data_IF_517885042699
#
_entry.id   IF_517885042699
#
_cell.length_a   1.000
_cell.length_b   1.000
_cell.length_c   1.000
_cell.angle_alpha   90.00
_cell.angle_beta   90.00
_cell.angle_gamma   90.00
#
_symmetry.space_group_name_H-M   'P 1'
#
loop_
_entity.id
_entity.type
_entity.pdbx_description
1 polymer ?
#
# COMPACT_ATOMS: atom_id res chain seq x y z
N UNK A 1 11.77 41.91 10.53
CA UNK A 1 10.84 40.98 9.99
C UNK A 1 10.84 39.88 9.18
N UNK A 2 12.12 39.70 8.69
CA UNK A 2 12.72 38.05 8.62
C UNK A 2 13.10 36.94 9.30
N UNK A 3 14.10 37.41 10.55
CA UNK A 3 14.23 37.26 12.02
C UNK A 3 13.08 36.05 12.79
N UNK A 4 12.01 37.56 12.79
CA UNK A 4 10.89 36.64 13.40
C UNK A 4 10.05 35.00 12.90
N UNK A 5 10.18 35.75 11.38
CA UNK A 5 9.24 34.93 10.52
C UNK A 5 10.00 33.43 10.81
N UNK A 6 11.38 33.67 10.53
CA UNK A 6 12.51 32.11 10.83
C UNK A 6 12.07 31.58 12.13
N UNK A 7 12.17 32.02 13.22
CA UNK A 7 11.62 31.50 14.68
C UNK A 7 10.14 30.80 14.53
N UNK A 8 9.42 31.84 14.21
CA UNK A 8 8.50 30.98 13.97
C UNK A 8 8.08 29.86 13.26
N UNK A 9 8.87 30.12 12.25
CA UNK A 9 9.11 28.62 11.01
C UNK A 9 9.76 27.58 11.54
N UNK A 10 10.65 27.98 12.68
CA UNK A 10 11.30 26.73 13.26
C UNK A 10 10.38 26.14 14.48
N UNK A 11 9.67 26.83 15.12
CA UNK A 11 8.57 26.80 16.12
C UNK A 11 7.64 25.30 15.50
N UNK A 12 7.05 26.09 14.73
CA UNK A 12 5.93 24.98 13.74
C UNK A 12 6.62 23.78 13.10
N UNK A 13 7.86 23.69 12.74
CA UNK A 13 8.36 22.75 12.63
C UNK A 13 8.89 22.63 13.39
N UNK A 14 9.46 21.95 14.80
CA UNK A 14 9.31 21.62 16.01
C UNK A 14 8.25 21.29 16.53
N UNK A 15 6.77 21.83 16.49
CA UNK A 15 5.78 21.95 17.22
C UNK A 15 5.26 20.32 16.20
N UNK A 16 5.40 20.39 15.05
CA UNK A 16 5.48 18.87 13.88
C UNK A 16 5.90 18.17 14.13
N UNK A 17 7.06 18.33 14.66
CA UNK A 17 8.11 16.79 14.83
C UNK A 17 7.78 16.51 16.59
N UNK A 18 7.26 17.11 17.65
CA UNK A 18 6.99 16.73 18.24
C UNK A 18 5.24 15.87 18.68
N UNK A 19 4.70 16.09 17.41
CA UNK A 19 2.96 15.99 16.92
C UNK A 19 2.85 14.23 16.58
N UNK A 20 3.92 14.74 15.66
CA UNK A 20 4.21 13.29 15.25
C UNK A 20 5.21 12.57 15.69
N UNK A 21 5.52 12.64 16.82
CA UNK A 21 6.52 12.22 17.65
C UNK A 21 7.65 10.75 16.92
N UNK A 22 8.62 11.88 15.98
CA UNK A 22 9.11 11.55 15.44
C UNK A 22 10.45 11.84 15.89
N UNK A 23 11.13 10.70 16.42
CA UNK A 23 12.72 10.69 17.40
C UNK A 23 14.06 11.01 16.39
N UNK A 24 14.38 12.22 16.34
CA UNK A 24 15.74 12.61 15.52
C UNK A 24 16.67 10.96 15.87
N UNK A 25 16.58 10.42 16.84
CA UNK A 25 17.46 9.40 17.05
C UNK A 25 16.54 8.40 16.56
N UNK A 26 16.01 7.96 16.06
CA UNK A 26 15.39 6.88 15.24
C UNK A 26 15.68 6.91 13.96
N UNK A 27 15.44 8.39 13.31
CA UNK A 27 15.71 8.51 11.94
C UNK A 27 16.96 8.79 11.93
N UNK A 28 18.03 9.05 12.58
CA UNK A 28 19.83 8.89 12.09
C UNK A 28 19.90 7.32 12.91
N UNK A 29 19.64 6.48 13.74
CA UNK A 29 19.68 5.27 14.02
C UNK A 29 19.17 4.33 12.59
N UNK A 30 18.02 4.25 12.12
CA UNK A 30 17.81 4.04 10.63
C UNK A 30 18.12 4.31 9.50
N UNK A 31 19.09 5.65 9.25
CA UNK A 31 20.07 5.84 8.46
C UNK A 31 21.05 5.23 8.30
N UNK A 32 21.78 5.17 9.96
CA UNK A 32 23.46 4.24 10.05
C UNK A 32 22.70 2.84 10.25
N UNK A 33 21.44 2.06 10.08
CA UNK A 33 21.17 0.94 9.76
C UNK A 33 21.47 0.60 8.33
N UNK A 34 21.06 1.83 8.01
CA UNK A 34 20.80 1.63 5.94
C UNK A 34 22.08 1.18 5.70
N UNK A 35 23.52 2.00 6.21
CA UNK A 35 24.76 2.67 5.93
C UNK A 35 25.42 0.84 6.08
N UNK A 36 24.92 0.44 7.42
CA UNK A 36 25.68 -0.95 7.99
C UNK A 36 25.03 -2.19 7.04
N UNK A 37 23.49 -2.14 6.35
CA UNK A 37 23.20 -3.55 5.99
C UNK A 37 23.86 -3.11 4.24
N UNK A 38 23.65 -2.32 3.89
CA UNK A 38 24.75 -2.46 2.37
C UNK A 38 26.20 -3.03 2.47
N UNK A 39 26.62 -2.85 3.53
CA UNK A 39 28.01 -3.42 3.81
C UNK A 39 27.76 -5.33 4.80
N UNK A 40 26.35 -6.23 4.83
CA UNK A 40 26.05 -7.39 4.68
C UNK A 40 25.58 -8.06 3.76
N UNK A 41 26.55 -8.05 2.41
CA UNK A 41 26.27 -8.96 1.19
C UNK A 41 27.13 -10.03 1.87
N UNK A 42 26.42 -10.86 2.41
CA UNK A 42 26.88 -12.40 2.19
C UNK A 42 26.09 -13.34 2.81
N UNK A 43 25.19 -13.03 3.40
CA UNK A 43 24.45 -14.26 3.76
C UNK A 43 22.70 -14.34 3.07
N UNK A 44 22.66 -15.62 2.20
CA UNK A 44 20.93 -15.31 1.69
C UNK A 44 20.14 -15.30 3.22
N UNK A 45 19.80 -14.82 4.11
CA UNK A 45 18.81 -15.35 5.27
C UNK A 45 17.68 -15.16 4.08
N UNK A 46 16.42 -16.47 4.27
CA UNK A 46 15.56 -16.68 3.70
C UNK A 46 14.59 -15.79 3.47
N UNK A 47 13.89 -15.44 2.27
CA UNK A 47 12.75 -14.50 2.54
C UNK A 47 12.08 -14.32 3.30
N UNK A 48 11.64 -15.36 4.12
CA UNK A 48 10.44 -15.76 5.14
C UNK A 48 11.10 -15.74 6.23
N UNK A 49 12.76 -15.34 6.62
CA UNK A 49 13.32 -14.56 8.01
C UNK A 49 12.75 -13.09 7.91
N UNK A 50 13.59 -12.71 6.65
CA UNK A 50 13.11 -11.06 6.93
C UNK A 50 11.94 -11.04 6.89
N UNK A 51 10.47 -11.46 6.45
CA UNK A 51 9.48 -11.30 6.25
C UNK A 51 9.09 -11.17 7.63
N UNK A 52 9.65 -12.19 8.28
CA UNK A 52 9.27 -12.63 9.73
C UNK A 52 9.90 -11.62 10.80
N UNK A 53 11.01 -11.33 10.63
CA UNK A 53 11.41 -10.17 11.42
C UNK A 53 11.26 -8.27 11.34
N UNK A 54 10.31 -8.56 9.91
CA UNK A 54 10.08 -7.07 9.44
C UNK A 54 8.65 -7.10 10.23
N UNK A 55 7.97 -7.94 10.41
CA UNK A 55 6.74 -8.52 11.16
C UNK A 55 6.71 -8.06 12.71
N UNK A 56 7.59 -9.03 13.55
CA UNK A 56 8.15 -8.90 14.63
C UNK A 56 8.44 -7.12 15.33
N UNK A 57 8.95 -6.54 14.44
CA UNK A 57 9.11 -4.96 14.70
C UNK A 57 8.11 -4.27 14.60
N UNK A 58 7.16 -4.56 15.70
CA UNK A 58 5.45 -3.53 16.00
C UNK A 58 6.31 -1.96 16.64
N UNK A 59 6.47 -1.22 15.55
CA UNK A 59 6.49 0.38 16.12
C UNK A 59 5.34 0.81 15.95
N UNK A 60 4.87 1.89 17.34
CA UNK A 60 3.98 2.33 17.19
C UNK A 60 3.62 3.37 16.78
N UNK A 61 4.85 3.84 15.54
CA UNK A 61 4.77 4.98 14.79
C UNK A 61 4.33 4.94 13.28
N UNK A 62 3.05 5.72 12.89
CA UNK A 62 2.11 6.21 11.68
C UNK A 62 3.30 5.79 10.23
N UNK A 63 4.30 6.54 10.89
CA UNK A 63 5.11 6.86 9.81
C UNK A 63 5.99 5.83 9.67
N UNK A 64 6.90 5.18 10.61
CA UNK A 64 7.47 3.81 10.28
C UNK A 64 6.64 2.93 9.87
N UNK A 65 5.35 2.23 10.35
CA UNK A 65 4.59 1.45 9.98
C UNK A 65 4.21 2.03 8.47
N UNK A 66 3.90 2.96 7.93
CA UNK A 66 3.70 3.26 6.47
C UNK A 66 5.02 3.12 5.62
N UNK A 67 6.05 3.06 5.89
CA UNK A 67 7.97 2.84 5.25
C UNK A 67 7.71 1.47 5.06
N UNK A 68 7.55 0.73 6.43
CA UNK A 68 7.59 -0.56 6.71
C UNK A 68 6.92 -1.49 5.64
N UNK A 69 5.62 -1.26 5.68
CA UNK A 69 4.40 -1.42 4.89
C UNK A 69 5.37 -1.52 3.36
N UNK A 70 5.69 -0.34 2.59
CA UNK A 70 5.95 0.45 1.49
C UNK A 70 7.42 -1.31 1.27
N UNK A 71 8.04 -0.82 2.25
CA UNK A 71 9.96 -1.53 2.15
C UNK A 71 8.67 -3.08 2.46
N UNK A 72 8.21 -3.75 3.01
CA UNK A 72 7.39 -4.69 2.70
C UNK A 72 6.81 -5.07 1.45
N UNK A 73 6.21 -4.65 0.73
CA UNK A 73 5.81 -4.84 -0.30
C UNK A 73 6.96 -4.97 -1.62
N UNK A 74 7.70 -4.04 -1.41
CA UNK A 74 8.86 -4.06 -2.52
C UNK A 74 9.49 -5.12 -2.53
N UNK A 75 10.03 -6.08 -1.48
CA UNK A 75 10.62 -7.23 -0.99
C UNK A 75 9.87 -8.26 -1.13
N UNK A 76 8.31 -8.39 -1.36
CA UNK A 76 7.49 -9.35 -2.20
C UNK A 76 7.37 -9.19 -3.76
N UNK A 77 7.58 -7.92 -4.52
CA UNK A 77 8.18 -8.37 -5.49
C UNK A 77 9.36 -8.43 -5.80
N UNK A 78 10.61 -8.89 -5.39
CA UNK A 78 11.82 -9.09 -4.96
C UNK A 78 12.04 -7.99 -5.91
N UNK A 79 11.98 -6.38 -5.73
CA UNK A 79 12.46 -5.63 -6.45
C UNK A 79 13.75 -4.28 -4.94
N UNK A 80 13.98 -5.02 -4.24
CA UNK A 80 15.06 -4.22 -3.26
C UNK A 80 15.86 -3.22 -3.67
N UNK A 81 16.24 -3.48 -4.96
CA UNK A 81 17.16 -2.16 -5.61
C UNK A 81 16.36 -0.77 -5.21
N UNK A 82 15.19 -1.33 -6.13
CA UNK A 82 13.98 0.03 -5.89
C UNK A 82 14.20 1.08 -5.11
N UNK A 83 14.15 0.00 -3.62
CA UNK A 83 13.97 0.92 -2.30
C UNK A 83 14.99 2.16 -2.37
N UNK A 84 16.25 2.53 -2.73
CA UNK A 84 16.90 2.96 -2.93
C UNK A 84 16.79 4.19 -3.75
N UNK A 85 16.57 3.71 -5.31
CA UNK A 85 15.51 4.65 -5.91
C UNK A 85 14.69 5.62 -5.25
N UNK A 86 13.72 5.15 -4.53
CA UNK A 86 12.63 5.48 -3.69
C UNK A 86 12.78 6.58 -2.74
N UNK A 87 14.10 6.53 -2.15
CA UNK A 87 14.13 8.10 -1.22
C UNK A 87 14.91 8.95 -2.09
N UNK A 88 15.37 8.64 -3.30
CA UNK A 88 15.93 9.69 -3.98
C UNK A 88 14.72 10.39 -4.79
N UNK A 89 14.17 9.38 -5.59
CA UNK A 89 12.54 10.42 -6.12
C UNK A 89 11.87 10.70 -5.08
N UNK A 90 11.75 10.71 -3.65
CA UNK A 90 11.21 11.24 -2.61
C UNK A 90 11.52 12.60 -2.60
N UNK A 91 13.13 12.01 -2.40
CA UNK A 91 14.15 13.79 -2.12
C UNK A 91 13.66 14.59 -3.14
N UNK A 92 13.77 13.98 -4.58
CA UNK A 92 13.31 15.62 -5.47
C UNK A 92 11.96 15.61 -5.48
N UNK A 93 11.19 14.89 -5.26
CA UNK A 93 9.70 15.55 -5.01
C UNK A 93 9.14 16.57 -4.29
N UNK A 94 10.35 16.45 -2.90
CA UNK A 94 10.40 17.06 -1.46
C UNK A 94 11.02 18.73 -2.20
N UNK A 95 12.10 18.53 -3.21
CA UNK A 95 12.49 19.40 -3.92
C UNK A 95 11.62 19.98 -4.37
N UNK A 96 10.83 19.72 -5.44
CA UNK A 96 9.68 20.36 -6.51
C UNK A 96 8.37 21.10 -5.21
N UNK A 97 8.21 20.62 -3.97
CA UNK A 97 7.42 21.42 -3.15
C UNK A 97 7.87 22.26 -2.55
N UNK A 98 9.17 22.46 -2.45
CA UNK A 98 9.71 23.32 -2.12
C UNK A 98 9.81 24.98 -2.73
N UNK A 99 10.03 24.06 -3.98
CA UNK A 99 10.09 25.18 -5.30
C UNK A 99 8.85 26.01 -5.46
N UNK A 100 8.01 25.16 -5.19
CA UNK A 100 6.16 25.92 -5.60
C UNK A 100 6.01 26.56 -4.44
N UNK A 101 6.09 25.89 -2.97
CA UNK A 101 6.13 27.04 -2.43
C UNK A 101 6.66 28.40 -1.86
N UNK A 102 8.06 28.54 -2.40
CA UNK A 102 8.42 29.62 -3.07
C UNK A 102 7.97 30.41 -3.69
N UNK A 103 7.45 29.68 -5.44
CA UNK A 103 6.61 30.63 -5.85
C UNK A 103 5.38 30.88 -5.81
N UNK A 104 4.72 30.45 -4.28
CA UNK A 104 3.40 30.63 -4.21
C UNK A 104 3.80 32.58 -2.76
N UNK A 105 5.64 32.31 -2.90
CA UNK A 105 5.58 33.08 -1.96
C UNK A 105 5.73 33.63 -0.41
N UNK A 106 5.42 31.75 0.11
CA UNK A 106 4.51 31.61 1.62
C UNK A 106 5.63 30.75 2.28
N UNK A 107 6.51 31.15 3.26
CA UNK A 107 7.53 30.29 3.54
C UNK A 107 6.99 29.32 4.74
N UNK A 108 5.36 29.92 5.24
CA UNK A 108 4.50 28.68 6.10
C UNK A 108 4.97 27.45 5.24
N UNK A 109 4.20 27.65 3.69
CA UNK A 109 3.61 26.51 3.45
C UNK A 109 5.43 25.08 2.87
N UNK A 110 6.52 25.60 2.77
CA UNK A 110 7.55 25.06 2.92
C UNK A 110 7.72 23.65 3.19
N UNK A 111 7.86 23.57 5.04
CA UNK A 111 7.61 22.57 5.24
C UNK A 111 6.46 21.46 4.87
N UNK A 112 5.11 22.06 4.67
CA UNK A 112 4.12 21.17 4.55
C UNK A 112 4.06 20.46 3.16
N UNK A 113 4.54 21.47 1.84
CA UNK A 113 4.99 21.07 0.71
C UNK A 113 5.45 19.85 0.51
N UNK A 114 6.95 20.18 1.14
CA UNK A 114 8.00 19.06 1.30
C UNK A 114 7.38 17.63 1.42
N UNK A 115 6.66 17.96 2.45
CA UNK A 115 6.34 16.37 3.09
C UNK A 115 5.32 15.93 2.09
N UNK A 116 4.19 16.90 1.90
CA UNK A 116 3.29 16.64 1.14
C UNK A 116 3.72 15.76 -0.22
N UNK A 117 4.61 16.59 -1.10
CA UNK A 117 5.36 16.13 -2.37
C UNK A 117 6.09 14.40 -1.78
N UNK A 118 7.05 14.76 -0.73
CA UNK A 118 7.84 13.67 -0.59
C UNK A 118 7.71 12.45 -0.13
N UNK A 119 5.72 12.04 0.18
CA UNK A 119 4.77 11.30 0.51
C UNK A 119 4.70 10.74 -0.82
N UNK A 120 4.75 11.20 -1.90
CA UNK A 120 4.00 11.57 -3.03
C UNK A 120 4.67 9.86 -3.83
N UNK A 121 5.84 9.35 -3.64
CA UNK A 121 6.32 8.33 -4.22
C UNK A 121 6.07 6.87 -3.70
N UNK A 122 5.89 7.52 -2.17
CA UNK A 122 5.80 6.21 -1.70
C UNK A 122 3.95 5.34 -1.69
N UNK A 123 2.98 6.50 -1.69
CA UNK A 123 1.42 6.36 -1.85
C UNK A 123 1.48 5.81 -3.15
N UNK A 124 2.06 6.65 -4.31
CA UNK A 124 2.21 5.95 -5.72
C UNK A 124 2.19 4.17 -5.60
N UNK A 125 3.46 4.04 -4.93
CA UNK A 125 4.02 2.19 -4.57
C UNK A 125 2.69 1.70 -4.27
N UNK A 126 2.44 1.98 -3.08
CA UNK A 126 1.34 1.69 -2.76
C UNK A 126 0.12 1.56 -3.19
N UNK A 127 -0.21 2.61 -3.61
CA UNK A 127 -1.55 2.33 -4.75
C UNK A 127 -1.67 1.15 -6.04
N UNK A 128 0.05 1.21 -6.47
CA UNK A 128 0.23 0.55 -7.83
C UNK A 128 0.05 -1.23 -6.96
N UNK A 129 0.28 -1.55 -6.16
CA UNK A 129 0.78 -2.31 -5.67
C UNK A 129 -1.04 -3.33 -4.89
N UNK A 130 -1.55 -2.01 -4.31
CA UNK A 130 -2.79 -2.34 -4.02
C UNK A 130 -4.13 -2.46 -5.17
N UNK A 131 -3.82 -2.08 -6.32
CA UNK A 131 -4.59 -2.10 -8.09
C UNK A 131 -4.32 -3.45 -8.25
N UNK A 132 -2.67 -3.55 -8.03
CA UNK A 132 -2.60 -5.09 -8.63
C UNK A 132 -3.22 -6.60 -7.83
N UNK A 133 -3.16 -6.04 -6.48
CA UNK A 133 -3.63 -7.40 -5.72
C UNK A 133 -5.25 -7.49 -5.83
N UNK A 134 -5.79 -5.96 -5.64
CA UNK A 134 -6.95 -6.43 -6.43
C UNK A 134 -7.68 -7.38 -7.53
N UNK A 135 -7.00 -7.02 -8.56
CA UNK A 135 -7.04 -7.39 -9.80
C UNK A 135 -6.96 -9.04 -9.74
N UNK A 136 -5.71 -9.54 -9.00
CA UNK A 136 -4.97 -10.86 -9.00
C UNK A 136 -6.80 -11.39 -7.89
N UNK A 137 -6.95 -10.84 -6.71
CA UNK A 137 -7.93 -11.38 -6.07
C UNK A 137 -8.83 -11.92 -6.72
N UNK A 138 -9.52 -10.76 -7.82
CA UNK A 138 -10.96 -10.94 -8.58
C UNK A 138 -10.28 -12.26 -9.56
N UNK A 139 -9.26 -12.71 -10.43
CA UNK A 139 -9.09 -13.18 -11.13
C UNK A 139 -8.70 -14.97 -10.60
N UNK A 140 -8.32 -14.31 -8.96
CA UNK A 140 -8.31 -15.73 -8.16
C UNK A 140 -9.42 -16.66 -7.91
N UNK A 141 -10.39 -15.70 -7.14
CA UNK A 141 -11.56 -16.51 -7.28
C UNK A 141 -12.33 -17.34 -8.58
N UNK A 142 -12.47 -16.80 -10.01
CA UNK A 142 -12.34 -17.14 -11.05
C UNK A 142 -11.48 -18.48 -11.40
N UNK A 143 -10.49 -18.30 -11.06
CA UNK A 143 -9.37 -19.57 -11.09
C UNK A 143 -9.66 -20.40 -10.16
N UNK A 144 -10.44 -20.33 -8.70
CA UNK A 144 -10.29 -21.05 -7.67
C UNK A 144 -11.41 -22.45 -7.94
N UNK A 145 -12.68 -21.18 -8.44
CA UNK A 145 -14.06 -22.12 -9.09
C UNK A 145 -13.77 -22.96 -9.95
N UNK A 146 -13.09 -22.35 -10.91
CA UNK A 146 -13.08 -23.32 -12.21
C UNK A 146 -12.02 -25.00 -12.33
N UNK A 147 -11.05 -24.20 -11.55
CA UNK A 147 -10.22 -25.50 -10.76
C UNK A 147 -11.04 -26.57 -9.66
N UNK A 148 -11.19 -26.01 -9.29
CA UNK A 148 -12.40 -26.49 -8.30
C UNK A 148 -13.52 -27.66 -8.83
N UNK A 149 -14.08 -27.13 -9.68
CA UNK A 149 -15.07 -27.72 -10.27
C UNK A 149 -14.79 -28.85 -11.12
N UNK A 150 -13.37 -28.48 -11.79
CA UNK A 150 -13.25 -29.17 -12.72
C UNK A 150 -12.41 -30.82 -11.84
N UNK A 151 -11.83 -30.64 -11.12
CA UNK A 151 -11.55 -31.22 -9.56
C UNK A 151 -12.33 -32.28 -9.34
N UNK A 152 -13.75 -31.76 -8.70
CA UNK A 152 -14.54 -32.57 -8.62
C UNK A 152 -15.74 -33.51 -9.19
N UNK A 153 -16.17 -32.44 -10.63
CA UNK A 153 -16.90 -33.04 -11.50
C UNK A 153 -16.09 -34.31 -12.19
N UNK A 154 -14.89 -34.60 -13.08
CA UNK A 154 -13.92 -35.57 -13.36
C UNK A 154 -13.10 -36.02 -12.87
N UNK A 155 -13.09 -36.34 -11.38
CA UNK A 155 -12.32 -36.43 -10.83
C UNK A 155 -11.21 -36.98 -10.66
N UNK A 156 -10.61 -36.21 -11.53
CA UNK A 156 -9.10 -35.51 -12.07
C UNK A 156 -8.30 -35.21 -11.08
N UNK A 157 -7.07 -35.48 -11.07
CA UNK A 157 -5.86 -35.28 -10.48
C UNK A 157 -5.99 -33.69 -10.45
N UNK A 158 -5.45 -32.90 -9.20
CA UNK A 158 -5.42 -31.41 -9.36
C UNK A 158 -4.58 -30.83 -10.30
N UNK A 159 -3.62 -31.56 -10.61
CA UNK A 159 -2.25 -31.07 -11.44
C UNK A 159 -3.14 -31.16 -13.03
N UNK A 160 -3.94 -31.86 -13.20
CA UNK A 160 -4.70 -32.10 -14.39
C UNK A 160 -5.81 -31.13 -14.68
N UNK A 161 -6.60 -30.83 -13.27
CA UNK A 161 -7.42 -29.51 -13.38
C UNK A 161 -7.04 -28.31 -13.47
N UNK A 162 -5.91 -28.54 -12.79
CA UNK A 162 -5.61 -26.91 -12.87
C UNK A 162 -4.73 -26.54 -14.54
N UNK A 163 -4.25 -27.56 -14.88
CA UNK A 163 -3.51 -27.29 -16.51
C UNK A 163 -4.53 -27.31 -17.65
N UNK A 164 -6.03 -27.95 -17.62
CA UNK A 164 -7.49 -27.46 -18.28
C UNK A 164 -7.76 -26.28 -18.15
N UNK A 165 -7.34 -25.72 -16.73
CA UNK A 165 -8.16 -24.17 -16.52
C UNK A 165 -6.76 -23.13 -16.91
N UNK A 166 -5.65 -23.65 -17.15
CA UNK A 166 -4.74 -22.67 -17.41
C UNK A 166 -5.15 -21.68 -18.22
N UNK A 167 -5.45 -21.86 -19.33
CA UNK A 167 -5.81 -20.58 -20.20
C UNK A 167 -6.74 -19.97 -20.09
N UNK A 168 -7.79 -20.06 -19.01
CA UNK A 168 -8.47 -19.15 -18.72
C UNK A 168 -7.69 -18.51 -17.26
N UNK A 169 -6.70 -18.34 -16.91
CA UNK A 169 -6.35 -17.59 -15.93
C UNK A 169 -5.51 -16.49 -16.44
N UNK A 170 -5.77 -15.12 -15.84
CA UNK A 170 -4.85 -14.27 -16.19
C UNK A 170 -3.69 -14.30 -15.42
N UNK A 171 -2.33 -13.03 -16.00
CA UNK A 171 -1.78 -12.38 -16.00
C UNK A 171 -1.94 -11.70 -14.27
N UNK A 172 -1.02 -11.71 -13.41
CA UNK A 172 0.08 -12.37 -13.05
C UNK A 172 -0.49 -13.62 -11.93
N UNK A 173 -1.69 -14.31 -12.46
CA UNK A 173 -2.22 -15.31 -11.21
C UNK A 173 -1.95 -16.28 -12.39
N UNK A 174 -1.46 -16.29 -13.23
CA UNK A 174 -1.28 -17.62 -14.58
C UNK A 174 -0.07 -18.34 -13.90
N UNK A 175 1.15 -17.07 -14.04
CA UNK A 175 2.30 -17.56 -14.12
C UNK A 175 2.64 -18.46 -12.64
N UNK A 176 1.89 -18.18 -11.55
CA UNK A 176 2.34 -18.87 -10.65
C UNK A 176 1.45 -20.43 -10.70
N UNK A 177 0.85 -20.82 -11.14
CA UNK A 177 0.33 -22.43 -11.62
C UNK A 177 0.84 -22.83 -12.85
N UNK A 178 1.26 -21.87 -14.07
CA UNK A 178 2.14 -22.21 -14.33
C UNK A 178 3.65 -22.95 -13.88
N UNK A 179 4.35 -22.22 -12.95
CA UNK A 179 5.68 -22.86 -11.90
C UNK A 179 5.05 -24.10 -11.50
N UNK A 180 3.90 -24.13 -11.07
CA UNK A 180 3.63 -25.15 -10.32
C UNK A 180 3.42 -26.51 -11.19
N UNK A 181 3.04 -26.35 -12.01
CA UNK A 181 3.11 -27.34 -12.96
C UNK A 181 3.86 -27.94 -13.53
N UNK A 182 5.47 -27.02 -14.20
CA UNK A 182 6.13 -27.05 -14.42
C UNK A 182 7.08 -27.61 -13.22
N UNK A 183 7.24 -27.71 -12.10
CA UNK A 183 7.91 -28.14 -11.18
C UNK A 183 7.54 -29.44 -10.63
N UNK A 184 6.24 -29.87 -10.96
CA UNK A 184 5.39 -30.91 -10.57
C UNK A 184 5.73 -31.67 -12.07
N UNK A 185 5.56 -31.73 -13.01
CA UNK A 185 5.55 -32.12 -14.29
C UNK A 185 7.41 -32.44 -14.10
N UNK A 186 8.25 -31.37 -13.92
CA UNK A 186 9.89 -31.89 -14.51
C UNK A 186 11.15 -32.11 -13.01
N UNK A 187 10.41 -31.52 -11.74
CA UNK A 187 11.63 -31.28 -10.77
C UNK A 187 11.06 -32.13 -9.74
N UNK A 188 9.71 -32.45 -9.46
CA UNK A 188 9.44 -33.27 -7.99
C UNK A 188 7.75 -33.09 -8.40
N UNK A 189 7.99 -34.67 -8.53
CA UNK A 189 6.68 -35.38 -8.81
C UNK A 189 5.65 -34.89 -7.21
N UNK A 190 5.93 -34.52 -6.11
CA UNK A 190 5.25 -34.52 -4.97
C UNK A 190 4.50 -33.58 -5.28
N UNK A 191 3.18 -33.83 -5.04
CA UNK A 191 2.16 -32.36 -5.74
C UNK A 191 1.65 -32.03 -4.36
N UNK A 192 2.08 -32.44 -3.12
CA UNK A 192 1.43 -31.99 -1.97
C UNK A 192 2.47 -30.83 -1.69
N UNK A 193 4.38 -30.49 -1.91
CA UNK A 193 4.99 -29.99 -1.51
C UNK A 193 5.05 -28.88 -2.33
N UNK A 194 4.94 -29.08 -3.90
CA UNK A 194 4.44 -28.43 -4.96
C UNK A 194 3.07 -27.14 -4.71
N UNK A 195 2.05 -27.56 -4.07
CA UNK A 195 0.52 -26.94 -3.17
C UNK A 195 1.29 -26.00 -2.16
N UNK A 196 2.27 -26.50 -1.64
CA UNK A 196 2.34 -25.73 -0.47
C UNK A 196 3.73 -24.51 -1.00
N UNK A 197 4.51 -24.66 -2.20
CA UNK A 197 5.35 -24.03 -2.79
C UNK A 197 4.41 -22.57 -3.24
N UNK A 198 2.90 -23.31 -4.04
CA UNK A 198 1.82 -22.28 -4.75
C UNK A 198 1.72 -21.46 -3.63
N UNK A 199 1.30 -22.15 -2.54
CA UNK A 199 0.53 -21.40 -1.35
C UNK A 199 0.64 -20.14 -0.72
N UNK A 200 2.74 -20.63 -0.85
CA UNK A 200 3.54 -19.34 -0.57
C UNK A 200 3.66 -18.09 -0.98
N UNK A 201 3.61 -18.45 -2.81
CA UNK A 201 3.09 -17.58 -3.34
C UNK A 201 2.27 -16.43 -3.35
N UNK A 202 1.10 -16.64 -2.99
CA UNK A 202 -0.47 -16.01 -3.37
C UNK A 202 -0.96 -15.66 -1.65
N UNK A 203 -0.25 -14.45 -1.63
CA UNK A 203 -0.96 -14.09 -0.28
C UNK A 203 -2.59 -13.35 -0.14
N UNK A 204 -3.40 -14.74 0.36
CA UNK A 204 -4.97 -14.64 0.09
C UNK A 204 -4.83 -15.73 1.24
N UNK A 205 -5.74 -15.54 2.28
CA UNK A 205 -6.04 -16.64 3.73
C UNK A 205 -7.09 -17.76 2.59
N UNK A 206 -8.20 -17.29 2.20
CA UNK A 206 -9.22 -18.44 1.68
C UNK A 206 -8.40 -18.97 0.47
N UNK A 207 -7.75 -18.45 -0.34
CA UNK A 207 -6.55 -19.50 -1.34
C UNK A 207 -5.84 -20.40 -0.21
N UNK A 208 -5.22 -19.84 0.94
CA UNK A 208 -4.37 -20.63 1.72
C UNK A 208 -5.07 -21.77 2.44
N UNK A 209 -6.39 -21.56 2.73
CA UNK A 209 -7.77 -22.85 2.98
C UNK A 209 -7.83 -23.22 1.97
N UNK A 210 -7.98 -23.36 1.00
CA UNK A 210 -8.30 -23.89 -0.13
C UNK A 210 -7.43 -25.16 -0.65
N UNK A 211 -5.93 -24.18 -0.47
CA UNK A 211 -4.77 -25.25 -0.92
C UNK A 211 -4.71 -26.60 0.53
N UNK A 212 -5.02 -26.19 1.51
CA UNK A 212 -4.88 -27.06 2.97
C UNK A 212 -5.95 -27.69 2.48
N UNK A 213 -6.82 -27.17 2.11
CA UNK A 213 -8.11 -28.43 1.76
C UNK A 213 -7.75 -29.07 0.38
N UNK A 214 -7.39 -28.80 -0.41
CA UNK A 214 -6.97 -30.15 -1.47
C UNK A 214 -6.30 -30.76 -0.97
N UNK A 215 -4.84 -30.58 -0.56
CA UNK A 215 -4.38 -31.55 0.12
C UNK A 215 -4.49 -31.99 0.99
N UNK A 216 -5.66 -31.97 1.89
CA UNK A 216 -6.42 -33.16 2.77
C UNK A 216 -7.34 -33.72 1.64
N UNK A 217 -7.64 -33.40 0.50
CA UNK A 217 -8.46 -34.52 -0.05
C UNK A 217 -7.94 -35.39 -0.33
N UNK A 218 -6.59 -35.55 -1.10
CA UNK A 218 -5.17 -35.75 -1.66
C UNK A 218 -5.42 -37.66 -0.56
N UNK A 219 -5.32 -37.31 0.87
CA UNK A 219 -5.53 -38.29 1.82
C UNK A 219 -6.70 -39.28 2.03
N UNK A 220 -7.45 -38.28 1.76
CA UNK A 220 -9.10 -38.50 2.12
C UNK A 220 -10.20 -37.88 1.15
N UNK A 221 -11.13 -38.15 0.39
CA UNK A 221 -11.56 -37.76 -0.86
C UNK A 221 -12.86 -36.98 0.28
N UNK A 222 -13.00 -37.29 1.22
CA UNK A 222 -14.34 -36.61 1.95
C UNK A 222 -14.10 -35.35 1.91
N UNK A 223 -13.03 -34.76 2.04
CA UNK A 223 -12.69 -33.04 2.18
C UNK A 223 -13.41 -32.64 1.09
N UNK A 224 -13.13 -33.62 -0.83
CA UNK A 224 -13.27 -32.47 -1.84
C UNK A 224 -14.64 -31.66 -1.48
N UNK A 225 -15.98 -32.27 -0.69
CA UNK A 225 -17.14 -32.01 -0.49
C UNK A 225 -17.16 -30.44 0.20
N UNK A 226 -16.02 -29.76 0.87
CA UNK A 226 -15.98 -28.92 1.52
C UNK A 226 -15.27 -27.82 0.94
N UNK A 227 -14.68 -27.83 -0.43
CA UNK A 227 -14.58 -27.37 -1.87
C UNK A 227 -14.97 -25.93 -2.07
N UNK A 228 -16.38 -26.79 -2.36
CA UNK A 228 -17.25 -25.60 -2.58
C UNK A 228 -17.98 -24.43 -1.71
N UNK A 229 -17.45 -24.62 -0.51
CA UNK A 229 -17.84 -23.77 0.63
C UNK A 229 -17.03 -22.41 0.67
N UNK A 230 -15.58 -23.41 0.52
CA UNK A 230 -14.36 -22.26 0.54
C UNK A 230 -14.39 -21.32 -0.81
N UNK A 231 -14.45 -21.99 -2.36
CA UNK A 231 -15.11 -20.94 -3.07
C UNK A 231 -16.09 -20.40 -2.86
N UNK A 232 -17.03 -20.43 -2.23
CA UNK A 232 -18.05 -19.87 -1.57
C UNK A 232 -17.50 -17.96 -0.75
N UNK A 233 -16.39 -18.38 -0.19
CA UNK A 233 -16.06 -17.31 0.84
C UNK A 233 -15.20 -16.33 -0.13
N UNK A 234 -14.92 -17.14 -1.34
CA UNK A 234 -14.42 -15.79 -2.27
C UNK A 234 -15.14 -14.75 -2.93
N UNK A 235 -16.44 -15.48 -2.76
CA UNK A 235 -17.99 -14.90 -3.76
C UNK A 235 -18.33 -13.54 -2.66
N UNK A 236 -18.42 -14.01 -1.22
CA UNK A 236 -18.62 -13.31 -0.34
C UNK A 236 -17.79 -12.20 -0.03
N UNK A 237 -16.23 -12.26 -0.11
CA UNK A 237 -14.96 -11.75 0.39
C UNK A 237 -15.31 -10.36 -0.89
N UNK A 238 -16.08 -10.49 -2.08
CA UNK A 238 -15.87 -10.05 -3.26
C UNK A 238 -17.19 -9.14 -2.81
N UNK A 239 -18.19 -9.76 -2.32
CA UNK A 239 -19.59 -8.88 -2.54
C UNK A 239 -18.83 -7.97 -1.53
N UNK A 240 -18.79 -8.74 -0.66
CA UNK A 240 -18.33 -7.35 0.84
C UNK A 240 -17.60 -5.98 0.39
N UNK A 241 -16.33 -6.53 -0.31
CA UNK A 241 -15.59 -5.64 -0.62
C UNK A 241 -16.42 -4.43 -1.55
N UNK A 242 -17.02 -5.08 -2.70
CA UNK A 242 -18.35 -4.20 -3.54
C UNK A 242 -18.86 -3.08 -2.75
N UNK A 243 -19.65 -3.75 -1.95
CA UNK A 243 -20.43 -3.11 -0.76
C UNK A 243 -19.67 -2.09 -0.29
N UNK A 244 -18.27 -2.49 0.38
CA UNK A 244 -17.40 -1.19 0.95
C UNK A 244 -17.49 -0.12 0.43
N UNK A 245 -16.54 -0.93 -1.21
CA UNK A 245 -16.16 0.66 -1.77
C UNK A 245 -17.37 1.21 -2.36
N UNK A 246 -18.52 1.21 -2.87
CA UNK A 246 -19.53 1.47 -3.23
C UNK A 246 -20.24 2.37 -2.26
N UNK A 247 -19.89 1.98 -0.54
CA UNK A 247 -20.54 2.75 0.49
C UNK A 247 -19.37 3.84 0.43
N UNK A 248 -18.33 3.62 0.52
CA UNK A 248 -17.18 5.15 0.35
C UNK A 248 -17.11 5.62 -0.51
N UNK A 249 -17.32 5.82 -1.94
CA UNK A 249 -17.47 6.48 -2.92
C UNK A 249 -17.91 7.79 -2.53
N UNK A 250 -19.03 7.88 -2.20
CA UNK A 250 -19.86 8.99 -1.49
C UNK A 250 -19.06 9.69 -0.92
N UNK A 251 -18.83 9.81 0.37
CA UNK A 251 -17.89 10.27 1.13
C UNK A 251 -16.63 11.15 0.30
N UNK A 252 -16.42 9.97 0.01
CA UNK A 252 -14.72 10.38 -0.70
C UNK A 252 -15.18 11.53 -2.09
N UNK A 253 -15.41 11.27 -2.96
CA UNK A 253 -15.93 12.04 -3.90
C UNK A 253 -16.77 13.52 -2.74
N UNK A 254 -17.23 13.30 -1.72
CA UNK A 254 -17.76 14.54 -1.37
C UNK A 254 -16.50 15.67 -0.85
N UNK A 255 -15.23 14.65 0.18
CA UNK A 255 -14.15 14.95 0.53
C UNK A 255 -13.56 16.08 -0.52
N UNK A 256 -13.30 15.22 -1.77
CA UNK A 256 -12.25 15.30 -3.19
C UNK A 256 -12.70 16.93 -3.32
N UNK A 257 -14.18 16.76 -3.51
CA UNK A 257 -14.96 18.04 -4.20
C UNK A 257 -14.68 19.53 -3.21
N UNK A 258 -15.05 19.35 -1.63
CA UNK A 258 -14.88 19.94 -0.73
C UNK A 258 -13.22 20.39 -0.83
N UNK A 259 -12.05 19.61 -0.66
CA UNK A 259 -10.67 20.61 -1.17
C UNK A 259 -10.57 20.85 -2.07
N UNK A 260 -11.11 21.03 -3.43
CA UNK A 260 -10.76 21.41 -4.89
C UNK A 260 -11.78 22.74 -4.14
N UNK A 261 -12.52 22.62 -3.94
CA UNK A 261 -13.22 23.56 -3.54
C UNK A 261 -12.44 25.12 -2.82
N UNK A 262 -12.32 24.41 -1.87
CA UNK A 262 -11.10 25.42 -0.39
C UNK A 262 -10.15 25.86 -1.24
N UNK A 263 -9.34 25.26 -1.86
CA UNK A 263 -8.31 25.55 -2.83
C UNK A 263 -9.09 26.32 -3.57
N UNK A 264 -9.54 26.62 -4.16
CA UNK A 264 -10.66 27.24 -5.40
C UNK A 264 -10.90 28.58 -4.59
N UNK A 265 -11.01 28.43 -3.49
CA UNK A 265 -11.32 29.88 -2.98
C UNK A 265 -10.04 30.83 -2.31
N UNK A 266 -9.37 30.46 -2.34
CA UNK A 266 -8.16 31.44 -1.90
C UNK A 266 -8.29 32.41 -3.35
N UNK A 267 -7.82 31.94 -4.57
CA UNK A 267 -7.70 32.65 -5.71
C UNK A 267 -9.39 33.04 -5.97
N UNK A 268 -10.06 32.76 -5.65
CA UNK A 268 -11.72 33.16 -5.99
C UNK A 268 -11.75 34.43 -5.14
N UNK A 269 -11.11 34.81 -3.51
CA UNK A 269 -11.08 36.03 -3.13
C UNK A 269 -10.68 37.26 -3.69
N UNK A 270 -9.95 37.24 -4.66
CA UNK A 270 -9.93 38.29 -5.84
C UNK A 270 -11.02 38.70 -6.68
N UNK A 271 -11.89 37.85 -6.70
CA UNK A 271 -13.11 38.38 -7.54
C UNK A 271 -13.96 39.06 -6.18
N UNK A 272 -14.07 38.63 -5.27
CA UNK A 272 -15.22 38.82 -3.74
C UNK A 272 -14.78 40.31 -3.58
N UNK A 273 -14.14 41.39 -3.37
CA UNK A 273 -13.41 42.64 -3.05
C UNK A 273 -12.22 42.97 -3.32
N UNK A 274 -11.90 44.29 -3.57
CA UNK A 274 -10.51 44.91 -3.60
C UNK A 274 -9.98 44.67 -2.44
N UNK A 275 -8.17 44.06 -2.37
CA UNK A 275 -8.30 44.32 -1.42
C UNK A 275 -8.12 42.61 -0.21
N UNK A 276 -8.86 41.84 -0.50
CA UNK A 276 -8.68 40.73 0.27
C UNK A 276 -7.94 39.79 -0.24
N UNK A 277 -7.59 39.60 -1.54
CA UNK A 277 -6.74 38.67 -2.09
C UNK A 277 -5.44 39.19 -1.68
N UNK A 278 -4.94 40.57 -1.38
CA UNK A 278 -3.68 41.06 -1.10
C UNK A 278 -3.48 40.89 0.42
N UNK A 279 -4.74 41.09 0.96
CA UNK A 279 -4.16 40.70 2.53
C UNK A 279 -4.16 39.13 2.77
N UNK A 280 -4.62 38.54 1.93
CA UNK A 280 -4.92 37.14 2.34
C UNK A 280 -3.13 36.28 1.47
N UNK A 281 -2.82 36.69 0.69
CA UNK A 281 -1.63 36.30 0.44
C UNK A 281 -0.37 37.11 0.67
N UNK A 282 -0.36 38.45 0.66
CA UNK A 282 0.60 40.03 0.99
C UNK A 282 0.53 39.65 2.50
N UNK A 283 -0.30 39.56 3.10
CA UNK A 283 0.22 39.77 4.85
C UNK A 283 0.72 38.37 5.74
N UNK A 284 1.68 38.76 6.41
CA UNK A 284 2.24 37.68 7.47
C UNK A 284 1.07 36.44 8.13
N UNK A 285 -0.29 37.39 8.61
CA UNK A 285 -1.68 36.67 8.78
C UNK A 285 -2.37 35.76 8.45
N UNK A 286 -2.62 36.31 7.20
CA UNK A 286 -2.90 35.60 5.96
C UNK A 286 -2.19 34.63 5.72
N UNK A 287 -0.35 34.59 5.09
CA UNK A 287 0.08 33.64 4.96
C UNK A 287 0.06 32.44 6.28
N UNK A 288 -0.34 32.52 6.83
CA UNK A 288 -0.09 31.53 8.16
C UNK A 288 -1.58 31.09 8.17
N UNK A 289 -2.67 31.71 7.66
CA UNK A 289 -3.44 31.07 7.48
C UNK A 289 -3.96 30.30 6.65
N UNK A 290 -3.31 30.47 5.53
CA UNK A 290 -3.04 29.55 4.30
C UNK A 290 -2.40 28.78 4.71
N UNK A 291 -1.06 28.27 5.36
CA UNK A 291 -0.61 27.60 5.85
C UNK A 291 -1.66 26.56 6.65
N UNK A 292 -1.89 26.80 7.75
CA UNK A 292 -2.93 26.22 8.88
C UNK A 292 -4.49 25.79 7.83
N UNK A 293 -4.96 26.60 6.73
CA UNK A 293 -5.63 25.31 6.07
C UNK A 293 -4.95 24.36 4.80
N UNK A 294 -3.71 24.61 4.74
CA UNK A 294 -2.68 23.25 3.88
C UNK A 294 -2.72 22.14 5.43
N UNK A 295 -2.51 22.16 6.43
CA UNK A 295 -2.32 21.57 7.05
C UNK A 295 -3.45 21.14 7.61
N UNK A 296 -4.65 21.47 7.88
CA UNK A 296 -5.59 20.90 8.16
C UNK A 296 -6.29 19.82 7.16
N UNK A 297 -6.36 20.26 5.37
CA UNK A 297 -6.35 19.39 4.56
C UNK A 297 -5.12 18.15 4.20
N UNK A 298 -4.04 18.41 4.71
CA UNK A 298 -3.00 17.16 4.88
C UNK A 298 -3.72 16.28 5.88
N UNK A 299 -3.52 16.43 7.04
CA UNK A 299 -4.27 15.60 8.48
C UNK A 299 -5.56 15.54 7.68
N UNK A 300 -6.61 15.88 7.77
CA UNK A 300 -7.72 15.10 7.05
C UNK A 300 -7.37 13.91 6.12
N UNK A 301 -6.62 14.55 4.83
CA UNK A 301 -6.18 13.13 3.70
C UNK A 301 -5.83 12.17 4.58
N UNK A 302 -4.77 12.33 5.40
CA UNK A 302 -4.41 11.29 5.96
C UNK A 302 -5.20 10.30 7.38
N UNK A 303 -6.28 11.26 7.73
CA UNK A 303 -7.41 10.59 8.34
C UNK A 303 -8.24 9.64 7.61
N UNK A 304 -8.66 10.20 5.97
CA UNK A 304 -9.36 9.64 4.92
C UNK A 304 -8.53 8.26 4.31
N UNK A 305 -7.43 8.51 4.18
CA UNK A 305 -6.50 7.19 3.68
C UNK A 305 -6.21 5.95 4.38
N UNK A 306 -6.62 6.52 5.79
CA UNK A 306 -6.50 5.14 7.04
C UNK A 306 -7.87 4.99 7.19
N UNK A 307 -8.83 5.45 7.11
CA UNK A 307 -10.68 5.03 7.11
C UNK A 307 -10.77 4.20 6.04
N UNK A 308 -9.71 4.62 4.87
CA UNK A 308 -10.26 3.66 3.22
C UNK A 308 -9.29 2.14 3.65
N UNK A 309 -8.70 1.93 4.32
CA UNK A 309 -7.96 0.88 4.50
C UNK A 309 -9.00 -0.27 4.42
N UNK A 310 -9.25 -1.67 3.31
CA UNK A 310 -10.15 -2.40 3.50
C UNK A 310 -9.29 -3.00 4.93
N UNK A 311 -10.88 -3.35 5.73
CA UNK A 311 -10.65 -3.90 6.80
C UNK A 311 -10.10 -5.80 6.38
N UNK A 312 -8.78 -6.00 6.23
CA UNK A 312 -8.28 -7.13 6.43
C UNK A 312 -8.81 -8.17 7.18
N UNK A 313 -10.37 -8.66 7.11
CA UNK A 313 -10.41 -9.75 8.33
C UNK A 313 -9.95 -11.30 8.43
N UNK A 314 -8.79 -10.75 10.15
CA UNK A 314 -7.87 -11.13 10.17
C UNK A 314 -8.73 -12.32 11.49
N UNK A 315 -9.46 -13.39 11.07
CA UNK A 315 -10.29 -14.00 11.91
C UNK A 315 -8.78 -14.84 12.87
#
# INVERSE_FOLDING_TARGET
MLRFQFTAFVFIVFALFLLFNIGIKDLIKEIVELKNSIKIKKKRKSLKALIFEARKEKHNNFITDFIDKTKLILIKENNLSNFKNLYLYSGVAGIIGVIVAIFVQNIFLIPIFFILFASFPFIYIQLKYYNKRKGMNKDLESAVSNITYSYIRDNMNIAESVKENLNYIREPLRHNFEIFLYNYENINSNIKENLEELKSKIDNINFEEWIDTIINSIDDSNYKNALPYIVGKFSDERIINLELQTKMYEPIYEYILTVILVILSIPFTKFVGDGWYEVLVGTTFGKLLIALLFTTILVSSICVVRIMKPVEYRS
#
